data_IF_943146757936
#
_entry.id   IF_943146757936
#
_cell.length_a   1.000
_cell.length_b   1.000
_cell.length_c   1.000
_cell.angle_alpha   90.00
_cell.angle_beta   90.00
_cell.angle_gamma   90.00
#
_symmetry.space_group_name_H-M   'P 1'
#
loop_
_entity.id
_entity.type
_entity.pdbx_description
1 polymer ?
#
# COMPACT_ATOMS: atom_id res chain seq x y z
N UNK A 1 -30.46 3.35 -17.88
CA UNK A 1 -29.17 4.07 -16.96
C UNK A 1 -28.82 2.58 -16.68
N UNK A 2 -26.92 2.34 -17.31
CA UNK A 2 -27.08 1.31 -17.29
C UNK A 2 -25.61 1.26 -15.78
N UNK A 3 -26.46 0.76 -14.56
CA UNK A 3 -25.34 0.23 -13.32
C UNK A 3 -23.98 0.66 -13.86
N UNK A 4 -23.16 1.07 -14.10
CA UNK A 4 -21.81 0.40 -14.12
C UNK A 4 -21.00 0.05 -12.72
N UNK A 5 -21.67 -1.75 -12.56
CA UNK A 5 -20.72 -2.00 -11.10
C UNK A 5 -19.13 -1.82 -11.12
N UNK A 6 -18.72 -0.98 -10.56
CA UNK A 6 -16.95 -0.80 -10.09
C UNK A 6 -16.53 -2.28 -10.48
N UNK A 7 -16.27 -3.13 -11.37
CA UNK A 7 -15.33 -4.34 -11.65
C UNK A 7 -13.65 -3.45 -10.72
N UNK A 8 -13.91 -3.04 -9.48
CA UNK A 8 -12.67 -2.90 -8.82
C UNK A 8 -12.56 -3.97 -7.65
N UNK A 9 -12.77 -5.04 -7.55
CA UNK A 9 -12.55 -6.22 -6.84
C UNK A 9 -11.86 -7.06 -7.59
N UNK A 10 -10.74 -7.33 -7.37
CA UNK A 10 -9.53 -8.27 -7.94
C UNK A 10 -10.47 -9.50 -7.65
N UNK A 11 -10.71 -10.25 -8.50
CA UNK A 11 -11.31 -11.51 -8.57
C UNK A 11 -10.21 -12.62 -8.53
N UNK A 12 -9.94 -13.90 -7.56
CA UNK A 12 -10.60 -14.23 -6.74
C UNK A 12 -10.39 -14.42 -5.05
N UNK A 13 -9.29 -13.52 -4.85
CA UNK A 13 -9.69 -13.65 -3.22
C UNK A 13 -10.41 -12.33 -2.85
N UNK A 14 -11.50 -12.26 -2.44
CA UNK A 14 -11.82 -11.29 -1.85
C UNK A 14 -11.45 -10.98 -0.85
N UNK A 15 -10.48 -10.36 -0.82
CA UNK A 15 -10.22 -9.57 0.57
C UNK A 15 -11.30 -8.24 0.80
N UNK A 16 -11.74 -8.26 2.19
CA UNK A 16 -12.36 -6.94 2.54
C UNK A 16 -11.63 -5.44 2.07
N UNK A 17 -12.78 -4.66 1.36
CA UNK A 17 -11.78 -3.55 1.25
C UNK A 17 -10.48 -2.96 2.44
N UNK A 18 -11.32 -3.42 3.29
CA UNK A 18 -10.47 -3.04 4.57
C UNK A 18 -9.45 -3.72 5.57
N UNK A 19 -9.39 -4.85 5.22
CA UNK A 19 -8.19 -5.79 4.76
C UNK A 19 -7.87 -6.56 3.67
N UNK A 20 -6.89 -7.21 3.73
CA UNK A 20 -6.56 -8.19 2.80
C UNK A 20 -4.70 -8.38 2.71
N UNK A 21 -4.20 -8.86 1.47
CA UNK A 21 -3.05 -8.80 0.96
C UNK A 21 -2.61 -7.90 -0.61
N UNK A 22 -1.15 -7.24 0.17
CA UNK A 22 -1.18 -6.41 -1.39
C UNK A 22 0.32 -7.25 -1.43
N UNK A 23 0.20 -7.65 -3.05
CA UNK A 23 1.50 -7.68 -4.27
C UNK A 23 1.93 -6.55 -4.23
N UNK A 24 3.19 -6.22 -3.73
CA UNK A 24 4.16 -5.24 -4.23
C UNK A 24 4.64 -4.97 -5.60
N UNK A 25 5.20 -4.30 -5.89
CA UNK A 25 6.22 -4.10 -7.62
C UNK A 25 7.24 -4.86 -7.96
N UNK A 26 7.65 -5.47 -6.68
CA UNK A 26 8.86 -6.59 -6.30
C UNK A 26 8.57 -7.70 -6.29
N UNK A 27 6.88 -8.00 -6.56
CA UNK A 27 6.37 -8.96 -6.13
C UNK A 27 6.46 -10.11 -4.68
N UNK A 28 6.98 -9.41 -3.87
CA UNK A 28 7.14 -9.86 -2.25
C UNK A 28 5.55 -9.33 -2.03
N UNK A 29 5.44 -9.98 -0.87
CA UNK A 29 3.80 -9.66 -0.10
C UNK A 29 4.09 -8.62 0.97
N UNK A 30 2.88 -8.04 1.18
CA UNK A 30 2.42 -7.34 2.82
C UNK A 30 1.09 -7.27 2.29
N UNK A 31 0.71 -7.08 3.88
CA UNK A 31 -0.91 -7.25 4.47
C UNK A 31 -1.11 -5.87 4.80
N UNK A 32 -2.60 -5.41 4.69
CA UNK A 32 -3.42 -3.93 4.87
C UNK A 32 -4.43 -4.69 5.79
N UNK A 33 -4.84 -3.12 6.34
CA UNK A 33 -5.99 -3.53 7.03
C UNK A 33 -5.90 -2.28 7.93
N UNK A 34 -7.17 -2.20 8.86
CA UNK A 34 -7.66 -0.57 9.37
C UNK A 34 -6.35 -1.09 10.53
N UNK A 35 -6.19 -0.01 10.87
CA UNK A 35 -5.95 0.40 12.24
C UNK A 35 -7.05 0.29 13.51
N UNK A 36 -6.44 -0.34 14.25
CA UNK A 36 -7.03 -0.09 15.74
C UNK A 36 -5.75 0.14 16.71
N UNK A 37 -6.68 0.39 17.67
CA UNK A 37 -6.40 1.21 19.02
C UNK A 37 -5.18 0.35 19.41
N UNK A 38 -4.91 -0.81 19.37
CA UNK A 38 -3.56 -1.56 19.84
C UNK A 38 -2.44 -1.31 18.78
N UNK A 39 -2.28 -0.32 17.64
CA UNK A 39 -1.45 0.01 16.77
C UNK A 39 -0.88 0.89 17.15
N UNK A 40 -1.45 1.90 18.10
CA UNK A 40 -1.06 2.76 18.59
C UNK A 40 0.70 3.16 18.48
N UNK A 41 1.04 2.20 19.30
CA UNK A 41 2.52 2.23 19.69
C UNK A 41 3.10 1.67 18.36
N UNK A 42 2.96 1.08 17.78
CA UNK A 42 3.50 0.19 16.02
C UNK A 42 3.32 1.58 15.58
N UNK A 43 2.41 2.16 15.19
CA UNK A 43 1.92 3.80 14.24
C UNK A 43 2.94 4.62 15.16
N UNK A 44 3.21 4.79 15.97
CA UNK A 44 3.84 5.80 16.95
C UNK A 44 5.63 5.58 16.76
N UNK A 45 6.33 4.57 17.24
CA UNK A 45 7.46 4.14 16.34
C UNK A 45 7.90 4.14 14.39
N UNK A 46 6.45 3.58 14.14
CA UNK A 46 6.30 4.17 12.59
C UNK A 46 6.95 4.96 12.01
N UNK A 47 6.47 6.29 12.36
CA UNK A 47 6.49 7.80 12.35
C UNK A 47 8.01 8.37 12.70
N UNK A 48 7.88 7.67 13.82
CA UNK A 48 9.35 8.25 14.45
C UNK A 48 10.76 7.53 13.86
N UNK A 49 10.47 6.34 13.12
CA UNK A 49 11.25 5.67 12.71
C UNK A 49 11.83 6.22 11.23
N UNK A 50 10.65 7.35 10.45
CA UNK A 50 10.69 7.65 9.24
C UNK A 50 11.93 9.35 9.45
N UNK A 51 12.76 9.20 8.06
CA UNK A 51 13.65 10.16 8.00
C UNK A 51 13.23 11.39 7.92
N UNK A 52 14.35 12.42 8.48
CA UNK A 52 13.59 13.59 8.55
C UNK A 52 12.87 14.32 7.72
N UNK A 53 13.19 13.85 6.46
CA UNK A 53 12.45 14.31 4.97
C UNK A 53 11.13 13.74 5.17
N UNK A 54 11.14 12.84 5.18
CA UNK A 54 9.44 11.67 5.32
C UNK A 54 8.92 12.18 6.35
N UNK A 55 9.10 12.86 7.59
CA UNK A 55 8.01 13.31 8.51
C UNK A 55 7.97 14.94 8.10
N UNK A 56 8.62 15.38 7.22
CA UNK A 56 8.69 16.80 7.25
C UNK A 56 7.08 16.78 5.68
N UNK A 57 7.47 15.88 4.84
CA UNK A 57 6.98 15.65 3.83
C UNK A 57 5.17 15.09 4.17
N UNK A 58 5.48 14.35 5.70
CA UNK A 58 4.03 13.90 6.14
C UNK A 58 3.65 15.09 6.95
N UNK A 59 4.15 15.60 7.72
CA UNK A 59 4.10 16.45 8.65
C UNK A 59 3.99 18.11 8.86
N UNK A 60 4.36 18.28 7.47
CA UNK A 60 4.82 19.57 7.37
C UNK A 60 5.78 20.14 8.19
N UNK A 61 6.68 19.07 9.31
CA UNK A 61 7.55 19.53 10.39
C UNK A 61 8.39 18.47 10.35
N UNK A 62 9.13 18.43 11.35
CA UNK A 62 10.32 17.47 11.74
C UNK A 62 9.77 16.68 12.93
N UNK A 63 8.93 17.21 13.40
CA UNK A 63 8.83 16.68 14.66
C UNK A 63 7.70 15.17 14.78
N UNK A 64 7.88 14.43 15.20
CA UNK A 64 6.96 13.49 15.66
C UNK A 64 5.23 13.43 15.70
N UNK A 65 4.45 13.26 15.12
CA UNK A 65 2.80 13.23 15.39
C UNK A 65 2.75 13.20 16.99
N UNK A 66 1.85 14.58 18.12
CA UNK A 66 1.17 14.16 19.19
C UNK A 66 0.91 12.65 19.11
N UNK A 67 1.11 12.19 20.73
CA UNK A 67 0.09 10.88 20.78
C UNK A 67 -1.44 10.99 20.90
N UNK A 68 -2.12 11.80 21.18
CA UNK A 68 -3.24 12.75 20.67
C UNK A 68 -3.71 12.13 19.06
N UNK A 69 -2.60 12.45 18.25
CA UNK A 69 -3.08 12.29 16.65
C UNK A 69 -2.77 10.66 16.61
N UNK A 70 -1.52 10.52 16.98
CA UNK A 70 -1.51 9.10 16.79
C UNK A 70 -2.84 8.18 17.11
N UNK A 71 -3.65 8.35 18.45
CA UNK A 71 -4.38 7.81 18.68
C UNK A 71 -5.78 8.10 18.17
N UNK A 72 -5.47 9.42 17.47
CA UNK A 72 -7.07 9.79 16.19
C UNK A 72 -6.78 8.49 15.40
N UNK A 73 -5.29 8.14 14.56
CA UNK A 73 -5.59 7.38 13.55
C UNK A 73 -5.45 6.16 13.53
N UNK A 74 -5.72 5.81 15.18
CA UNK A 74 -6.21 4.08 15.49
C UNK A 74 -7.09 4.22 16.24
N UNK A 75 -8.41 5.07 15.92
CA UNK A 75 -9.53 4.83 16.24
C UNK A 75 -10.63 4.44 15.01
N UNK A 76 -11.42 3.81 14.72
CA UNK A 76 -11.96 3.28 13.83
C UNK A 76 -13.11 3.33 14.10
N UNK A 77 -13.89 4.02 15.35
CA UNK A 77 -15.13 3.97 15.73
C UNK A 77 -16.12 4.93 14.75
N UNK A 78 -15.52 5.89 13.79
CA UNK A 78 -16.54 6.67 13.09
C UNK A 78 -16.19 6.70 11.57
N UNK A 79 -16.02 5.75 10.67
CA UNK A 79 -15.22 5.58 9.42
C UNK A 79 -15.81 6.59 8.43
N UNK A 80 -16.56 7.18 8.69
CA UNK A 80 -17.73 8.30 8.18
C UNK A 80 -17.04 9.79 8.43
N UNK A 81 -16.28 9.80 9.67
CA UNK A 81 -15.20 10.83 9.75
C UNK A 81 -13.78 10.69 9.53
N UNK A 82 -13.55 9.91 9.94
CA UNK A 82 -11.74 9.36 9.65
C UNK A 82 -11.72 7.92 9.72
N UNK A 83 -10.88 7.65 8.64
CA UNK A 83 -10.17 6.22 8.76
C UNK A 83 -8.63 5.96 8.45
N UNK A 84 -7.45 5.39 8.85
CA UNK A 84 -6.83 5.26 8.53
C UNK A 84 -6.59 3.32 8.58
N UNK A 85 -5.51 3.06 7.33
CA UNK A 85 -5.03 1.97 6.81
C UNK A 85 -3.55 2.07 7.53
N UNK A 86 -3.24 0.77 7.56
CA UNK A 86 -1.73 0.02 7.80
C UNK A 86 -1.14 -0.98 6.89
N UNK A 87 -0.44 -0.79 6.22
CA UNK A 87 0.56 -1.70 5.95
C UNK A 87 1.46 -2.08 6.37
N UNK A 88 1.53 -3.61 6.76
CA UNK A 88 1.85 -4.36 7.88
C UNK A 88 2.79 -5.80 7.01
N UNK A 89 4.03 -5.86 7.34
CA UNK A 89 5.44 -6.99 6.86
C UNK A 89 5.60 -7.62 7.92
N UNK A 90 5.81 -8.75 8.37
CA UNK A 90 6.25 -9.65 8.64
C UNK A 90 7.57 -10.01 8.27
N UNK A 91 9.03 -9.82 9.28
CA UNK A 91 10.15 -9.86 9.30
C UNK A 91 10.99 -10.70 10.52
N UNK A 92 12.07 -10.96 10.34
CA UNK A 92 12.86 -11.32 11.72
C UNK A 92 12.44 -11.26 13.07
N UNK A 93 12.21 -9.65 13.04
CA UNK A 93 12.00 -8.98 14.04
C UNK A 93 10.37 -8.54 15.05
N UNK A 94 9.42 -9.52 14.09
CA UNK A 94 8.17 -9.55 14.15
C UNK A 94 7.36 -8.78 12.65
N UNK A 95 6.24 -8.75 13.22
CA UNK A 95 5.06 -7.76 11.99
C UNK A 95 5.61 -6.63 12.97
N UNK A 96 5.80 -5.48 11.40
CA UNK A 96 5.92 -3.91 11.66
C UNK A 96 5.28 -3.36 10.16
N UNK A 97 4.66 -1.81 10.58
CA UNK A 97 4.15 -0.87 9.44
C UNK A 97 5.10 -0.58 8.79
N UNK A 98 4.79 -0.66 7.90
CA UNK A 98 6.16 0.31 6.30
C UNK A 98 5.17 1.03 6.05
N UNK A 99 3.80 1.29 6.08
CA UNK A 99 3.28 2.59 5.54
C UNK A 99 1.36 2.61 6.16
N UNK A 100 1.43 3.68 6.27
CA UNK A 100 -0.15 4.08 6.77
C UNK A 100 -0.79 5.20 5.35
N UNK A 101 -1.84 4.90 5.41
CA UNK A 101 -2.78 6.17 5.00
C UNK A 101 -4.06 6.21 5.31
N UNK A 102 -4.38 7.27 5.66
CA UNK A 102 -5.73 8.20 6.57
C UNK A 102 -6.26 8.80 5.66
N UNK A 103 -7.63 9.09 5.91
CA UNK A 103 -8.73 10.53 5.28
C UNK A 103 -9.02 10.73 6.68
N UNK A 104 -9.46 11.48 6.49
CA UNK A 104 -10.74 12.69 7.69
C UNK A 104 -11.41 13.74 7.47
N UNK A 105 -12.27 13.64 7.40
CA UNK A 105 -13.66 14.18 6.69
C UNK A 105 -13.47 16.01 6.68
N UNK A 106 -13.52 16.27 5.70
CA UNK A 106 -13.63 18.37 6.04
C UNK A 106 -15.33 18.30 5.62
N UNK A 107 -15.81 17.90 4.61
CA UNK A 107 -17.62 18.33 4.63
C UNK A 107 -18.10 16.59 4.22
N UNK A 108 -19.15 16.74 3.72
CA UNK A 108 -20.32 15.42 3.85
C UNK A 108 -20.37 14.54 1.95
N UNK A 109 -19.10 15.45 1.35
CA UNK A 109 -18.45 14.68 0.32
C UNK A 109 -16.84 14.88 0.01
N UNK A 110 -16.15 15.94 0.76
CA UNK A 110 -15.05 15.68 0.75
C UNK A 110 -13.92 15.34 1.91
N UNK A 111 -13.03 14.63 1.90
CA UNK A 111 -12.21 14.15 3.13
C UNK A 111 -10.81 14.57 2.46
N UNK A 112 -9.78 15.19 3.48
CA UNK A 112 -8.55 15.30 3.42
C UNK A 112 -7.50 13.52 3.57
N UNK A 113 -6.86 13.93 2.51
CA UNK A 113 -5.93 11.97 2.52
C UNK A 113 -4.38 12.74 2.48
N UNK A 114 -3.93 11.62 3.61
CA UNK A 114 -2.81 11.43 3.44
C UNK A 114 -1.96 10.27 3.67
N UNK A 115 -0.62 10.06 3.21
CA UNK A 115 0.03 8.85 3.40
C UNK A 115 1.65 9.06 3.38
N UNK A 116 1.99 8.00 4.15
CA UNK A 116 3.25 7.93 4.39
C UNK A 116 3.69 6.64 4.10
N UNK A 117 5.10 6.43 3.34
CA UNK A 117 6.10 5.18 3.41
C UNK A 117 6.98 5.11 3.83
N UNK A 118 7.58 4.09 4.64
CA UNK A 118 9.02 4.11 5.47
C UNK A 118 9.94 3.77 4.05
N UNK A 119 10.68 4.51 4.89
CA UNK A 119 12.39 5.33 3.66
C UNK A 119 12.62 3.80 2.63
N UNK A 120 12.70 2.67 3.41
CA UNK A 120 13.33 1.36 2.87
C UNK A 120 11.99 0.70 2.21
N UNK A 121 10.93 1.21 1.88
CA UNK A 121 9.72 0.51 1.20
C UNK A 121 9.52 1.50 0.06
N UNK A 122 10.03 2.57 0.02
CA UNK A 122 9.87 3.14 -0.96
C UNK A 122 10.19 2.78 -3.01
N UNK A 123 9.19 3.26 -4.29
CA UNK A 123 9.55 3.01 -5.11
C UNK A 123 8.72 1.48 -5.65
N UNK A 124 8.53 0.98 -4.01
CA UNK A 124 7.52 -0.27 -4.18
C UNK A 124 6.29 0.01 -4.71
N UNK A 125 5.49 0.71 -4.72
CA UNK A 125 4.01 0.98 -5.11
C UNK A 125 2.89 1.22 -4.49
N UNK A 126 3.85 1.07 -2.79
CA UNK A 126 3.01 1.08 -1.54
C UNK A 126 1.87 2.11 -1.99
N UNK A 127 2.04 3.21 -2.25
CA UNK A 127 1.48 4.46 -2.02
C UNK A 127 -0.04 4.57 -3.13
N UNK A 128 0.32 4.19 -4.16
CA UNK A 128 -0.44 3.93 -4.58
C UNK A 128 -1.76 3.35 -4.87
N UNK A 129 -1.31 1.67 -4.15
CA UNK A 129 -2.07 0.81 -3.57
C UNK A 129 -2.83 1.49 -2.23
N UNK A 130 -2.40 2.04 -1.76
CA UNK A 130 -3.14 2.57 -0.48
C UNK A 130 -4.06 3.82 -0.92
N UNK A 131 -3.47 4.53 -2.11
CA UNK A 131 -4.52 5.43 -2.21
C UNK A 131 -5.90 4.70 -2.94
N UNK A 132 -5.69 3.83 -3.76
CA UNK A 132 -6.72 2.78 -4.55
C UNK A 132 -7.74 2.31 -3.53
N UNK A 133 -7.00 1.89 -2.07
CA UNK A 133 -8.09 1.08 -0.88
C UNK A 133 -8.77 2.42 -0.59
N UNK A 134 -7.96 3.59 -0.20
CA UNK A 134 -8.61 4.64 0.56
C UNK A 134 -9.95 5.24 -0.67
N UNK A 135 -9.26 5.44 -1.90
CA UNK A 135 -10.70 5.53 -2.70
C UNK A 135 -11.69 5.06 -2.37
N UNK A 136 -11.19 3.41 -2.59
CA UNK A 136 -12.66 2.72 -2.42
C UNK A 136 -13.31 2.61 -1.42
N UNK A 137 -12.97 3.16 -0.23
CA UNK A 137 -13.16 2.88 1.41
C UNK A 137 -13.96 4.43 1.87
N UNK A 138 -13.38 5.32 0.12
CA UNK A 138 -13.75 6.74 1.04
C UNK A 138 -15.51 7.09 -0.09
N UNK A 139 -15.29 6.11 -1.12
CA UNK A 139 -16.82 6.10 -1.91
C UNK A 139 -17.57 5.08 -1.36
N UNK A 140 -17.85 4.20 -0.44
CA UNK A 140 -18.35 3.72 0.26
C UNK A 140 -18.47 4.05 1.60
N UNK A 141 -18.13 5.04 2.20
CA UNK A 141 -18.09 5.98 3.11
C UNK A 141 -18.91 7.67 3.00
N UNK A 142 -19.53 7.62 1.39
CA UNK A 142 -20.32 8.67 0.93
C UNK A 142 -19.62 9.59 0.02
N UNK A 143 -17.91 9.37 0.25
CA UNK A 143 -17.24 10.90 -0.48
C UNK A 143 -16.53 10.48 -1.53
N UNK A 144 -16.97 11.97 -2.58
CA UNK A 144 -16.47 11.76 -3.53
C UNK A 144 -15.36 12.28 -3.73
N UNK A 145 -14.76 12.98 -3.29
CA UNK A 145 -13.40 13.96 -3.51
C UNK A 145 -12.52 13.81 -1.94
N UNK A 146 -11.18 13.45 -2.43
CA UNK A 146 -9.96 14.10 -1.37
C UNK A 146 -9.59 15.13 -2.14
N UNK A 147 -9.42 15.46 -1.17
CA UNK A 147 -7.75 16.81 -0.65
C UNK A 147 -7.17 16.49 -0.15
N UNK A 148 -5.53 16.83 -1.07
CA UNK A 148 -4.32 16.63 -0.39
C UNK A 148 -3.68 17.73 -0.44
N UNK A 149 -2.54 17.99 0.39
CA UNK A 149 -1.91 19.11 0.57
C UNK A 149 -0.23 18.24 0.45
N UNK A 150 0.47 18.92 -0.58
CA UNK A 150 2.06 18.38 -0.29
C UNK A 150 3.09 19.29 -0.76
N UNK A 151 4.06 18.99 -0.24
CA UNK A 151 5.11 20.06 -0.95
C UNK A 151 5.63 20.11 -2.41
N UNK A 152 6.00 20.94 -2.90
CA UNK A 152 6.45 20.65 -4.55
C UNK A 152 7.36 19.96 -4.81
N UNK A 153 8.18 19.98 -3.93
CA UNK A 153 9.69 18.82 -4.36
C UNK A 153 8.78 17.79 -4.07
N UNK A 154 8.36 17.07 -3.47
CA UNK A 154 7.66 15.57 -3.18
C UNK A 154 6.95 15.04 -4.40
N UNK A 155 7.77 14.84 -5.72
CA UNK A 155 7.74 13.95 -6.68
C UNK A 155 7.16 12.89 -6.45
N UNK A 156 7.85 12.17 -5.62
CA UNK A 156 6.98 10.54 -5.63
C UNK A 156 5.87 10.43 -4.93
N UNK A 157 5.01 11.70 -3.88
CA UNK A 157 3.80 11.53 -3.96
C UNK A 157 2.54 12.69 -4.87
N UNK A 158 3.35 13.50 -5.68
CA UNK A 158 2.72 13.58 -6.78
C UNK A 158 2.25 12.89 -7.71
N UNK A 159 3.61 11.70 -7.69
CA UNK A 159 3.53 10.76 -9.25
C UNK A 159 2.05 9.91 -8.64
N UNK A 160 1.99 9.73 -7.33
CA UNK A 160 1.08 8.56 -6.57
C UNK A 160 -0.29 9.14 -7.05
N UNK A 161 -0.73 10.23 -7.62
CA UNK A 161 -1.83 10.85 -7.49
C UNK A 161 -1.69 10.71 -9.28
N UNK A 162 -0.80 11.44 -9.92
CA UNK A 162 -1.16 11.03 -11.23
C UNK A 162 -0.87 9.61 -11.71
N UNK A 163 -0.22 8.78 -11.47
CA UNK A 163 -0.12 7.35 -11.72
C UNK A 163 -1.69 6.68 -11.52
N UNK A 164 -2.04 7.29 -10.52
CA UNK A 164 -3.31 6.56 -9.84
C UNK A 164 -4.77 6.57 -11.00
N UNK A 165 -4.56 7.40 -12.22
CA UNK A 165 -5.57 7.70 -13.45
C UNK A 165 -6.76 7.96 -12.70
N UNK A 166 -7.34 8.51 -11.55
CA UNK A 166 -8.33 9.40 -11.14
C UNK A 166 -7.88 10.67 -11.72
N UNK A 167 -9.54 11.50 -12.37
CA UNK A 167 -9.33 12.70 -12.22
C UNK A 167 -8.72 13.51 -11.25
N UNK A 168 -8.10 14.26 -11.29
CA UNK A 168 -6.74 15.05 -10.62
C UNK A 168 -6.69 16.55 -10.73
N UNK A 169 -7.08 17.50 -10.04
CA UNK A 169 -6.91 19.21 -10.49
C UNK A 169 -5.67 19.34 -9.39
N UNK A 170 -4.09 20.34 -9.58
CA UNK A 170 -3.61 20.71 -9.11
C UNK A 170 -3.72 22.05 -9.28
N UNK A 171 -3.24 22.81 -7.74
CA UNK A 171 -3.06 24.11 -7.39
C UNK A 171 -1.68 23.97 -6.97
N UNK A 172 -0.83 25.17 -7.78
CA UNK A 172 0.49 25.32 -6.69
C UNK A 172 0.21 26.67 -6.32
N UNK A 173 0.88 26.69 -4.80
CA UNK A 173 0.78 27.85 -3.75
C UNK A 173 2.07 27.70 -3.17
N UNK A 174 2.94 28.54 -3.47
CA UNK A 174 4.20 29.29 -2.44
C UNK A 174 4.73 27.85 -1.72
N UNK A 175 5.37 26.84 -2.91
CA UNK A 175 6.25 25.71 -2.52
C UNK A 175 5.23 24.87 -2.04
N UNK A 176 4.05 24.71 -2.25
CA UNK A 176 2.98 23.47 -1.96
C UNK A 176 2.35 23.00 -3.48
N UNK A 177 1.59 22.58 -3.26
CA UNK A 177 0.43 22.02 -4.35
C UNK A 177 -0.33 21.07 -3.49
N UNK A 178 -1.81 21.99 -3.98
CA UNK A 178 -3.08 21.71 -3.85
C UNK A 178 -3.49 20.34 -4.88
N UNK A 179 -3.74 19.18 -4.17
CA UNK A 179 -4.25 18.13 -4.70
C UNK A 179 -6.22 17.99 -4.64
N UNK A 180 -6.62 18.17 -5.85
CA UNK A 180 -7.93 18.03 -5.72
C UNK A 180 -8.29 16.78 -6.58
N UNK A 181 -8.54 14.97 -6.01
CA UNK A 181 -8.69 14.33 -6.56
C UNK A 181 -10.54 13.64 -6.62
N UNK A 182 -10.96 13.65 -7.72
CA UNK A 182 -12.42 12.69 -7.50
C UNK A 182 -11.70 10.99 -7.32
N UNK A 183 -12.51 10.74 -6.15
CA UNK A 183 -12.53 9.11 -6.13
C UNK A 183 -13.34 8.30 -6.60
N UNK A 184 -14.45 8.68 -7.66
CA UNK A 184 -14.99 8.14 -8.26
C UNK A 184 -14.24 7.65 -9.46
N UNK A 185 -14.11 5.79 -9.75
CA UNK A 185 -14.12 5.43 -10.45
C UNK A 185 -14.06 6.09 -12.08
N UNK A 186 -12.97 6.05 -12.68
CA UNK A 186 -12.94 5.79 -14.59
C UNK A 186 -12.17 4.67 -15.43
N UNK A 187 -12.44 5.00 -16.90
CA UNK A 187 -11.75 3.84 -16.92
C UNK A 187 -10.15 4.11 -16.94
N UNK A 188 -9.60 5.39 -16.91
CA UNK A 188 -8.16 5.07 -16.85
C UNK A 188 -8.09 4.72 -15.75
N UNK A 189 -8.11 5.17 -14.56
CA UNK A 189 -8.37 4.06 -12.93
C UNK A 189 -8.19 2.82 -13.00
N UNK A 190 -9.23 2.27 -13.92
CA UNK A 190 -9.43 1.10 -13.36
C UNK A 190 -8.73 0.24 -14.35
N UNK A 191 -8.34 0.93 -15.59
CA UNK A 191 -7.46 0.49 -16.75
C UNK A 191 -5.51 0.32 -15.66
N UNK A 192 -5.46 1.53 -15.10
CA UNK A 192 -4.17 1.48 -14.61
C UNK A 192 -4.22 0.48 -13.29
N UNK A 193 -5.45 0.57 -12.74
CA UNK A 193 -5.16 -0.73 -11.40
C UNK A 193 -4.92 -2.11 -12.14
N UNK A 194 -5.27 -2.63 -12.76
CA UNK A 194 -5.38 -4.01 -13.42
C UNK A 194 -4.23 -3.88 -13.90
N UNK A 195 -2.94 -3.25 -14.84
CA UNK A 195 -1.97 -3.31 -15.15
C UNK A 195 -0.85 -3.54 -14.02
N UNK A 196 -0.99 -2.76 -13.22
CA UNK A 196 -0.53 -3.20 -11.95
C UNK A 196 -0.38 -4.38 -11.35
N UNK A 197 -2.11 -4.47 -11.25
CA UNK A 197 -2.01 -5.78 -10.54
C UNK A 197 -1.35 -6.73 -11.31
N UNK A 198 -1.34 -6.85 -12.61
CA UNK A 198 -1.21 -8.08 -13.62
C UNK A 198 0.74 -8.01 -13.69
N UNK A 199 1.50 -6.67 -13.36
CA UNK A 199 2.43 -6.57 -13.39
C UNK A 199 3.05 -7.19 -11.72
N UNK A 200 2.43 -6.98 -10.93
CA UNK A 200 2.98 -7.76 -9.59
C UNK A 200 2.74 -9.35 -9.48
N UNK A 201 1.64 -9.38 -10.15
CA UNK A 201 1.21 -11.07 -10.43
C UNK A 201 2.05 -11.71 -10.83
N UNK A 202 2.82 -10.82 -12.37
CA UNK A 202 3.89 -11.42 -12.99
C UNK A 202 4.93 -11.44 -12.41
N UNK A 203 5.81 -10.33 -11.25
CA UNK A 203 6.67 -10.36 -10.53
C UNK A 203 6.75 -11.35 -9.69
N UNK A 204 5.77 -11.50 -8.87
CA UNK A 204 5.34 -12.55 -7.77
C UNK A 204 5.52 -14.18 -8.15
N UNK A 205 5.27 -14.14 -9.52
CA UNK A 205 5.52 -15.46 -10.09
C UNK A 205 6.72 -15.89 -10.39
N UNK A 206 7.42 -14.89 -10.56
CA UNK A 206 8.90 -14.59 -11.29
C UNK A 206 9.93 -15.78 -10.62
N UNK A 207 9.70 -15.69 -9.18
CA UNK A 207 10.84 -16.47 -8.20
C UNK A 207 10.33 -18.16 -8.28
N UNK A 208 8.81 -18.37 -8.58
CA UNK A 208 8.55 -19.86 -9.11
C UNK A 208 8.89 -20.33 -10.12
N UNK A 209 8.98 -19.44 -11.09
CA UNK A 209 9.08 -19.96 -12.30
C UNK A 209 11.18 -19.65 -13.17
N UNK A 210 11.34 -19.04 -12.20
CA UNK A 210 13.00 -18.73 -12.37
C UNK A 210 13.50 -18.43 -11.18
N UNK A 211 14.01 -19.59 -10.35
CA UNK A 211 14.42 -19.31 -9.09
C UNK A 211 15.88 -19.10 -9.15
N UNK A 212 16.48 -17.99 -8.58
CA UNK A 212 17.84 -18.31 -8.17
C UNK A 212 18.14 -19.05 -6.92
N UNK A 213 17.26 -19.89 -5.94
CA UNK A 213 18.00 -20.76 -4.88
C UNK A 213 16.85 -21.64 -4.81
N UNK A 214 17.27 -22.95 -4.86
CA UNK A 214 15.91 -24.32 -4.53
C UNK A 214 16.35 -24.47 -3.31
N UNK A 215 15.52 -24.85 -1.89
CA UNK A 215 15.84 -24.97 -0.24
C UNK A 215 15.04 -26.70 -0.79
N UNK A 216 15.14 -27.92 -0.79
CA UNK A 216 14.98 -28.99 -0.76
C UNK A 216 15.18 -29.69 0.66
N UNK A 217 13.91 -30.32 0.92
CA UNK A 217 13.98 -30.39 2.41
C UNK A 217 13.17 -31.92 1.82
N UNK A 218 13.79 -33.31 2.98
CA UNK A 218 14.23 -34.49 2.76
C UNK A 218 15.25 -34.89 1.55
N UNK A 219 16.47 -34.44 1.25
CA UNK A 219 17.11 -34.84 0.25
C UNK A 219 17.87 -35.92 1.43
N UNK A 220 18.73 -36.55 0.36
CA UNK A 220 18.68 -37.89 0.95
C UNK A 220 20.80 -38.52 0.01
N UNK A 221 20.95 -39.13 1.01
CA UNK A 221 22.68 -39.01 0.51
C UNK A 221 22.42 -40.47 -0.68
N UNK A 222 21.36 -41.47 -0.22
CA UNK A 222 20.83 -42.31 -1.37
C UNK A 222 20.32 -41.87 -2.27
N UNK A 223 21.16 -41.85 -3.91
CA UNK A 223 20.52 -41.67 -4.98
C UNK A 223 19.08 -42.04 -5.61
N UNK A 224 19.45 -43.41 -5.02
CA UNK A 224 17.75 -44.00 -5.49
C UNK A 224 16.52 -43.43 -4.79
N UNK A 225 17.09 -42.78 -3.73
CA UNK A 225 16.01 -42.07 -3.03
C UNK A 225 15.20 -41.21 -3.68
N UNK A 226 13.69 -41.01 -3.55
CA UNK A 226 13.05 -39.72 -4.34
C UNK A 226 13.90 -38.55 -3.79
N UNK A 227 14.22 -38.56 -2.53
CA UNK A 227 15.24 -36.95 -2.06
C UNK A 227 16.73 -37.22 -2.85
N UNK A 228 16.90 -38.07 -2.89
CA UNK A 228 18.67 -38.20 -3.81
C UNK A 228 18.22 -37.76 -5.07
N UNK A 229 16.96 -38.55 -5.92
CA UNK A 229 17.04 -38.61 -7.35
C UNK A 229 16.67 -36.57 -7.83
N UNK A 230 16.12 -36.05 -6.72
CA UNK A 230 15.84 -34.41 -7.05
C UNK A 230 17.09 -33.71 -6.69
N UNK A 231 17.88 -34.21 -5.54
CA UNK A 231 19.12 -33.53 -5.56
C UNK A 231 19.91 -33.42 -6.80
N UNK A 232 20.23 -35.10 -7.12
CA UNK A 232 20.72 -34.96 -8.04
C UNK A 232 20.59 -34.42 -9.51
N UNK A 233 19.26 -34.15 -9.50
CA UNK A 233 18.67 -33.46 -10.78
C UNK A 233 19.02 -32.11 -10.44
N UNK A 234 18.83 -31.46 -9.51
CA UNK A 234 18.88 -29.67 -9.38
C UNK A 234 20.13 -29.72 -9.63
N UNK A 235 21.15 -30.35 -8.87
CA UNK A 235 22.53 -30.38 -9.65
C UNK A 235 23.12 -30.09 -10.66
N UNK A 236 22.43 -31.28 -11.40
CA UNK A 236 22.67 -31.43 -12.88
C UNK A 236 21.80 -30.21 -14.08
N UNK A 237 20.79 -29.57 -13.17
CA UNK A 237 20.68 -28.59 -13.91
C UNK A 237 21.07 -27.26 -14.08
N UNK A 238 22.18 -27.49 -12.80
CA UNK A 238 23.08 -26.17 -12.70
C UNK A 238 23.02 -25.42 -11.24
N UNK A 239 21.86 -25.96 -10.45
CA UNK A 239 21.85 -25.13 -8.82
C UNK A 239 22.63 -25.85 -7.80
N UNK A 240 22.79 -24.76 -7.81
CA UNK A 240 24.81 -24.84 -6.55
C UNK A 240 24.73 -23.97 -5.17
#
# INVERSE_FOLDING_TARGET
>A
MTTVHPRFLPVPYQDSAESGRLILRDGTAAEIRLAQPEDCQAMMNFFTGLSGESRTRRFFGVSAPSDKLVTTFCDPSDLGKQLSLIVTRTGAAGQQIIATGNYIALDDNTAEVAMAVADSFHGKGIGTLLLERLTLLAVRNGFRRFRALTMSENKPMLDVFLDSGFECHRKHSDGYVEIDLSVIPNELSVTRAELRDRASTIASLRAFFRPTSVALVGASRNPASIGGRILNALLGAGFS
#
